data_IF_943629340190
#
_entry.id   IF_943629340190
#
_cell.length_a   1.000
_cell.length_b   1.000
_cell.length_c   1.000
_cell.angle_alpha   90.00
_cell.angle_beta   90.00
_cell.angle_gamma   90.00
#
_symmetry.space_group_name_H-M   'P 1'
#
loop_
_entity.id
_entity.type
_entity.pdbx_description
1 polymer ?
#
# COMPACT_ATOMS: atom_id res chain seq x y z
N UNK A 1 -8.03 -13.56 29.29
CA UNK A 1 -8.17 -13.15 28.31
C UNK A 1 -6.72 -12.54 27.32
N UNK A 2 -6.21 -12.92 26.23
CA UNK A 2 -5.09 -12.94 25.45
C UNK A 2 -5.29 -11.85 24.33
N UNK A 3 -4.78 -10.50 24.59
CA UNK A 3 -4.59 -9.35 23.57
C UNK A 3 -3.35 -9.41 23.14
N UNK A 4 -3.30 -8.84 21.90
CA UNK A 4 -2.01 -8.50 20.95
C UNK A 4 -1.87 -7.12 20.76
N UNK A 5 -1.00 -6.70 21.26
CA UNK A 5 -0.54 -4.72 21.13
C UNK A 5 0.51 -5.11 19.86
N UNK A 6 -0.02 -4.24 18.71
CA UNK A 6 0.87 -4.06 17.57
C UNK A 6 2.55 -2.88 18.30
N UNK A 7 3.40 -3.46 18.50
CA UNK A 7 4.55 -1.87 18.19
C UNK A 7 5.08 -1.93 16.99
N UNK A 8 4.85 -0.52 16.38
CA UNK A 8 5.01 -0.46 14.95
C UNK A 8 6.31 0.57 14.56
N UNK A 9 7.28 -0.19 14.04
CA UNK A 9 8.84 0.78 13.34
C UNK A 9 8.27 1.30 12.45
N UNK A 10 8.09 2.95 12.37
CA UNK A 10 8.02 3.36 10.88
C UNK A 10 8.88 3.46 9.68
N UNK A 11 9.98 2.86 10.33
CA UNK A 11 11.18 2.05 9.23
C UNK A 11 11.88 1.76 9.60
N UNK A 12 12.52 0.48 9.72
CA UNK A 12 11.84 -0.54 8.35
C UNK A 12 10.40 -0.82 9.00
N UNK A 13 9.30 -0.96 8.11
CA UNK A 13 7.77 -1.29 8.53
C UNK A 13 7.52 -2.73 8.80
N UNK A 14 7.62 -2.64 10.49
CA UNK A 14 7.79 -4.23 11.15
C UNK A 14 6.54 -3.83 11.99
N UNK A 15 5.64 -4.82 12.14
CA UNK A 15 4.61 -5.45 12.96
C UNK A 15 5.11 -6.20 14.09
N UNK A 16 5.73 -5.25 15.58
CA UNK A 16 5.88 -6.87 16.61
C UNK A 16 4.47 -6.83 17.26
N UNK A 17 4.03 -7.99 17.47
CA UNK A 17 3.14 -8.32 17.99
C UNK A 17 3.63 -8.46 19.56
N UNK A 18 2.75 -7.98 20.72
CA UNK A 18 3.11 -8.82 21.77
C UNK A 18 1.57 -8.79 22.57
N UNK A 19 1.96 -10.02 23.25
CA UNK A 19 1.35 -10.29 24.42
C UNK A 19 0.56 -9.62 25.15
N UNK A 20 -0.95 -9.30 25.77
CA UNK A 20 -1.34 -8.93 26.81
C UNK A 20 -1.83 -9.35 27.60
N UNK A 21 -1.95 -10.51 28.63
CA UNK A 21 -2.98 -11.33 28.94
C UNK A 21 -3.64 -10.42 30.35
N UNK A 22 -4.70 -10.39 30.16
CA UNK A 22 -5.66 -9.43 31.00
C UNK A 22 -6.65 -10.76 31.80
N UNK A 23 -6.59 -10.75 33.16
CA UNK A 23 -7.21 -11.61 33.89
C UNK A 23 -8.52 -10.67 35.13
N UNK A 24 -9.50 -10.91 35.02
CA UNK A 24 -10.10 -10.36 36.32
C UNK A 24 -10.72 -11.17 37.03
N UNK A 25 -11.03 -10.99 38.61
CA UNK A 25 -12.12 -11.62 39.22
C UNK A 25 -12.77 -10.53 39.62
N UNK A 26 -13.58 -11.14 40.89
CA UNK A 26 -15.08 -9.63 41.05
C UNK A 26 -14.40 -8.81 41.98
N UNK A 27 -12.86 -8.54 42.52
CA UNK A 27 -12.16 -7.92 43.21
C UNK A 27 -11.19 -7.21 42.98
N UNK A 28 -10.34 -7.55 41.70
CA UNK A 28 -8.96 -7.71 41.27
C UNK A 28 -9.10 -7.41 39.68
N UNK A 29 -8.37 -6.92 39.61
CA UNK A 29 -7.53 -6.67 37.70
C UNK A 29 -6.28 -7.07 37.27
N UNK A 30 -5.55 -7.88 36.62
CA UNK A 30 -4.49 -8.16 36.98
C UNK A 30 -3.96 -7.98 35.20
N UNK A 31 -3.09 -7.45 34.68
CA UNK A 31 -2.73 -7.07 33.43
C UNK A 31 -1.26 -7.68 33.42
N UNK A 32 -0.92 -8.67 32.38
CA UNK A 32 0.53 -8.75 32.26
C UNK A 32 0.48 -9.17 30.93
N UNK A 33 1.88 -8.16 30.36
CA UNK A 33 2.82 -7.92 29.45
C UNK A 33 4.07 -7.49 29.11
N UNK A 34 4.55 -7.86 28.33
CA UNK A 34 5.91 -7.53 28.43
C UNK A 34 6.89 -6.74 27.38
N UNK A 35 5.83 -5.78 27.76
CA UNK A 35 6.57 -4.20 26.72
C UNK A 35 5.53 -3.16 27.82
N UNK A 36 5.95 -1.98 28.40
CA UNK A 36 4.68 -0.94 28.78
C UNK A 36 3.96 -0.63 28.05
N UNK A 37 2.68 -0.78 28.40
CA UNK A 37 1.20 -0.40 27.43
C UNK A 37 1.59 1.01 27.18
N UNK A 38 1.29 1.60 25.77
CA UNK A 38 1.83 2.69 25.50
C UNK A 38 0.54 3.85 25.96
N UNK A 39 -0.64 3.15 26.23
CA UNK A 39 -1.73 4.09 26.38
C UNK A 39 -1.95 4.10 28.19
N UNK A 40 -1.20 3.55 28.94
CA UNK A 40 -0.86 3.12 30.28
C UNK A 40 -1.48 4.27 31.17
N UNK A 41 -1.04 5.87 30.77
CA UNK A 41 -1.22 6.67 31.14
C UNK A 41 -2.44 7.46 30.81
N UNK A 42 -2.91 6.83 29.61
CA UNK A 42 -4.73 7.16 29.71
C UNK A 42 -5.23 6.42 30.81
N UNK A 43 -5.27 5.37 30.77
CA UNK A 43 -6.05 4.32 31.57
C UNK A 43 -5.74 5.12 33.34
N UNK A 44 -4.96 5.38 33.34
CA UNK A 44 -4.24 6.02 35.51
C UNK A 44 -5.43 6.74 35.73
N UNK A 45 -5.45 8.11 34.04
CA UNK A 45 -6.00 9.34 34.35
C UNK A 45 -7.67 9.61 34.09
N UNK A 46 -8.46 8.32 33.19
CA UNK A 46 -9.66 7.98 33.21
C UNK A 46 -10.03 7.47 34.50
N UNK A 47 -9.05 6.30 35.10
CA UNK A 47 -9.47 5.94 36.56
C UNK A 47 -9.46 6.96 37.33
N UNK A 48 -8.36 7.29 37.87
CA UNK A 48 -9.11 8.86 39.06
C UNK A 48 -9.87 9.60 38.56
N UNK A 49 -10.23 10.09 37.47
CA UNK A 49 -11.69 10.66 37.30
C UNK A 49 -12.69 10.25 37.75
N UNK A 50 -12.81 9.11 37.50
CA UNK A 50 -14.01 8.08 38.15
C UNK A 50 -14.38 8.14 39.30
N UNK A 51 -13.31 8.30 40.34
CA UNK A 51 -12.74 8.35 41.75
C UNK A 51 -14.32 8.68 42.47
N UNK A 52 -14.18 9.65 42.32
CA UNK A 52 -15.89 10.56 43.23
C UNK A 52 -17.19 10.18 43.21
N UNK A 53 -17.64 9.08 42.61
CA UNK A 53 -19.19 8.65 42.70
C UNK A 53 -19.36 7.36 42.32
N UNK A 54 -18.26 6.33 42.00
CA UNK A 54 -19.04 4.91 41.85
C UNK A 54 -17.84 4.12 41.84
N UNK A 55 -18.09 2.60 43.22
CA UNK A 55 -17.37 1.34 42.84
C UNK A 55 -17.10 1.53 41.27
N UNK A 56 -15.79 1.60 40.91
CA UNK A 56 -15.09 1.14 39.85
C UNK A 56 -15.41 -0.38 40.01
N UNK A 57 -16.37 -1.65 39.35
CA UNK A 57 -16.73 -2.70 39.29
C UNK A 57 -15.23 -2.95 37.85
N UNK A 58 -14.62 -4.15 38.68
CA UNK A 58 -14.22 -4.78 37.67
C UNK A 58 -13.82 -5.01 36.08
N UNK A 59 -15.80 -5.54 36.21
CA UNK A 59 -16.01 -5.01 34.68
C UNK A 59 -15.80 -3.92 33.74
N UNK A 60 -16.34 -2.70 34.61
CA UNK A 60 -16.04 -0.92 34.42
C UNK A 60 -14.67 -0.89 33.95
N UNK A 61 -13.90 -1.27 34.72
CA UNK A 61 -12.55 -1.27 34.51
C UNK A 61 -11.84 -1.79 33.51
N UNK A 62 -12.03 -3.46 33.05
CA UNK A 62 -11.67 -3.75 31.71
C UNK A 62 -12.50 -3.63 30.36
N UNK A 63 -13.33 -2.67 30.68
CA UNK A 63 -13.90 -1.61 29.93
C UNK A 63 -13.01 -0.78 29.31
N UNK A 64 -12.76 -0.46 30.43
CA UNK A 64 -11.46 1.47 30.25
C UNK A 64 -10.14 0.90 29.50
N UNK A 65 -10.14 -0.16 29.90
CA UNK A 65 -8.78 -0.85 29.22
C UNK A 65 -8.95 -1.44 27.14
N UNK A 66 -9.82 -2.26 27.51
CA UNK A 66 -10.20 -2.76 25.96
C UNK A 66 -10.45 -1.05 25.37
N UNK A 67 -11.38 -0.40 25.83
CA UNK A 67 -11.53 0.72 25.10
C UNK A 67 -10.48 1.89 24.47
N UNK A 68 -9.58 2.29 25.85
CA UNK A 68 -7.84 2.32 25.32
C UNK A 68 -6.98 1.08 24.30
N UNK A 69 -7.29 0.40 24.45
CA UNK A 69 -6.30 -0.50 22.93
C UNK A 69 -7.54 -0.60 21.83
N UNK A 70 -8.39 -0.48 21.59
CA UNK A 70 -9.33 -0.15 20.32
C UNK A 70 -9.13 1.03 20.19
N UNK A 71 -8.70 2.06 20.79
CA UNK A 71 -8.44 3.71 20.39
C UNK A 71 -7.51 3.49 20.01
N UNK A 72 -6.28 3.15 20.40
CA UNK A 72 -4.61 2.63 19.78
C UNK A 72 -4.53 1.95 18.74
N UNK A 73 -5.68 1.07 18.16
CA UNK A 73 -5.32 0.46 16.90
C UNK A 73 -6.05 1.40 15.88
N UNK A 74 -7.05 2.05 16.39
CA UNK A 74 -7.77 3.31 15.51
C UNK A 74 -6.69 4.55 15.12
N UNK A 75 -6.05 4.70 16.00
CA UNK A 75 -4.89 5.68 15.68
C UNK A 75 -3.77 4.87 15.02
N UNK A 76 -3.66 4.11 15.28
CA UNK A 76 -2.10 3.08 13.83
C UNK A 76 -2.93 3.17 12.66
N UNK A 77 -3.98 2.67 12.56
CA UNK A 77 -5.11 2.56 11.19
C UNK A 77 -4.98 3.92 10.57
N UNK A 78 -5.31 4.91 11.31
CA UNK A 78 -5.42 6.46 10.72
C UNK A 78 -4.35 7.02 10.08
N UNK A 79 -2.84 6.60 11.04
CA UNK A 79 -1.48 6.49 10.71
C UNK A 79 -1.24 5.85 9.04
N UNK A 80 -1.77 4.48 9.37
CA UNK A 80 -1.79 3.60 7.76
C UNK A 80 -2.31 4.23 6.55
N UNK A 81 -3.53 5.24 6.78
CA UNK A 81 -4.26 5.88 5.63
C UNK A 81 -3.82 7.28 5.39
N UNK A 82 -3.07 7.46 5.59
CA UNK A 82 -1.76 8.50 5.47
C UNK A 82 -0.77 8.58 4.56
N UNK A 83 0.07 7.47 5.11
CA UNK A 83 0.98 6.21 4.48
C UNK A 83 0.45 5.64 3.32
N UNK A 84 -1.04 5.13 3.01
CA UNK A 84 -1.50 5.03 1.79
C UNK A 84 -1.57 6.65 0.85
N UNK A 85 -1.82 7.28 1.30
CA UNK A 85 -1.88 8.09 0.38
C UNK A 85 -0.34 8.65 -0.30
N UNK A 86 -0.11 8.72 0.71
CA UNK A 86 1.82 9.13 0.13
C UNK A 86 2.32 7.80 -1.02
N UNK A 87 2.41 6.30 -0.44
CA UNK A 87 2.38 5.46 -1.71
C UNK A 87 1.61 5.73 -2.96
N UNK A 88 0.51 6.16 -2.99
CA UNK A 88 -0.31 6.15 -3.95
C UNK A 88 0.24 7.38 -4.69
N UNK A 89 0.64 8.25 -4.66
CA UNK A 89 1.19 9.52 -5.22
C UNK A 89 2.50 8.96 -5.40
N UNK A 90 3.43 8.25 -4.81
CA UNK A 90 4.52 7.83 -5.26
C UNK A 90 4.60 6.90 -6.85
N UNK A 91 3.93 5.95 -6.60
CA UNK A 91 3.40 5.01 -7.62
C UNK A 91 3.09 5.04 -8.46
N UNK A 92 2.70 6.45 -9.05
CA UNK A 92 2.12 7.34 -10.42
C UNK A 92 3.61 7.65 -11.32
N UNK A 93 4.56 8.02 -10.15
CA UNK A 93 5.62 8.84 -10.40
C UNK A 93 6.96 8.36 -10.17
N UNK A 94 7.13 7.15 -9.56
CA UNK A 94 8.69 6.73 -9.67
C UNK A 94 7.99 5.03 -10.07
N UNK A 95 9.71 4.31 -10.87
CA UNK A 95 9.82 3.13 -11.42
C UNK A 95 10.61 2.79 -10.84
N UNK A 96 11.49 2.84 -10.00
CA UNK A 96 12.59 2.24 -8.86
C UNK A 96 12.34 1.09 -8.57
N UNK A 97 13.36 -0.18 -8.26
CA UNK A 97 13.36 -0.78 -7.62
C UNK A 97 13.21 -0.51 -6.14
N UNK A 98 13.69 0.24 -5.60
CA UNK A 98 13.69 0.81 -4.32
C UNK A 98 12.07 1.28 -3.69
N UNK A 99 11.65 1.19 -4.65
CA UNK A 99 10.14 1.74 -4.42
C UNK A 99 9.64 0.86 -4.42
N UNK A 100 9.62 -0.26 -5.27
CA UNK A 100 8.99 -1.50 -5.19
C UNK A 100 9.02 -2.28 -3.47
N UNK A 101 10.56 -1.95 -3.39
CA UNK A 101 10.78 -2.79 -2.15
C UNK A 101 9.82 -2.48 -1.03
N UNK A 102 9.82 -0.85 -0.66
CA UNK A 102 9.25 -0.15 0.36
C UNK A 102 7.75 -0.41 -0.23
N UNK A 103 7.23 -0.49 -0.94
CA UNK A 103 5.48 -0.81 -0.85
C UNK A 103 5.32 -2.22 -0.78
N UNK A 104 6.53 -3.18 -1.40
CA UNK A 104 6.69 -4.76 -0.44
C UNK A 104 6.18 -4.66 1.27
N UNK A 105 7.40 -3.63 1.90
CA UNK A 105 7.19 -4.17 3.19
C UNK A 105 6.18 -3.50 3.83
N UNK A 106 5.50 -2.06 3.04
CA UNK A 106 4.03 -1.62 3.81
C UNK A 106 3.15 -2.62 3.00
N UNK A 107 2.92 -3.34 2.48
CA UNK A 107 1.85 -4.61 1.90
C UNK A 107 2.04 -5.49 3.09
N UNK A 108 3.04 -5.91 3.00
CA UNK A 108 3.18 -6.81 4.47
C UNK A 108 2.59 -6.23 6.08
N UNK A 109 2.85 -4.91 5.44
CA UNK A 109 2.64 -4.49 7.11
C UNK A 109 1.20 -4.14 7.46
N UNK A 110 0.60 -3.68 6.46
CA UNK A 110 -1.44 -3.75 6.06
C UNK A 110 -1.58 -4.41 6.21
N UNK A 111 -0.97 -6.03 6.11
CA UNK A 111 -1.28 -7.34 6.11
C UNK A 111 -1.66 -7.86 7.14
N UNK A 112 -0.54 -7.69 8.08
CA UNK A 112 0.03 -7.91 9.47
C UNK A 112 -1.56 -7.15 10.54
N UNK A 113 -1.23 -5.95 10.27
CA UNK A 113 -2.23 -5.37 11.02
C UNK A 113 -3.93 -5.52 10.88
N UNK A 114 -4.26 -5.82 9.45
CA UNK A 114 -5.74 -6.18 9.58
C UNK A 114 -5.79 -7.58 10.13
N UNK A 115 -4.71 -8.56 10.12
CA UNK A 115 -4.95 -9.73 10.41
C UNK A 115 -4.80 -9.83 11.89
N UNK A 116 -4.03 -8.70 12.60
CA UNK A 116 -4.59 -8.42 14.35
C UNK A 116 -5.53 -7.87 14.66
N UNK A 117 -5.89 -7.21 14.13
CA UNK A 117 -7.64 -6.33 14.43
C UNK A 117 -8.52 -8.12 14.05
N UNK A 118 -8.15 -8.30 13.32
CA UNK A 118 -9.56 -9.68 12.99
C UNK A 118 -9.51 -10.67 14.08
N UNK A 119 -8.42 -11.14 15.05
CA UNK A 119 -7.87 -11.79 15.89
C UNK A 119 -8.40 -11.42 17.13
N UNK A 120 -9.26 -10.21 17.55
CA UNK A 120 -9.72 -9.99 18.72
C UNK A 120 -11.46 -9.95 18.66
N UNK A 121 -11.51 -10.15 17.59
CA UNK A 121 -13.22 -10.56 16.84
C UNK A 121 -13.71 -11.58 18.08
N UNK A 122 -13.23 -12.40 17.93
CA UNK A 122 -13.47 -13.52 18.81
C UNK A 122 -13.32 -13.46 20.23
N UNK A 123 -12.53 -12.55 20.83
CA UNK A 123 -12.53 -12.56 22.32
C UNK A 123 -13.87 -11.19 22.37
N UNK A 124 -13.83 -10.47 21.75
CA UNK A 124 -14.62 -9.41 22.16
C UNK A 124 -15.93 -10.06 21.80
N UNK A 125 -16.34 -11.03 21.29
CA UNK A 125 -17.83 -12.00 21.07
C UNK A 125 -17.91 -12.95 22.23
N UNK A 126 -16.97 -13.23 23.16
CA UNK A 126 -17.12 -13.78 24.29
C UNK A 126 -18.04 -12.67 25.11
N UNK A 127 -17.37 -11.33 25.56
CA UNK A 127 -17.70 -10.21 26.42
C UNK A 127 -19.71 -10.01 26.14
N UNK A 128 -20.03 -10.00 24.86
CA UNK A 128 -21.64 -10.68 24.80
C UNK A 128 -22.55 -11.61 24.65
N UNK A 129 -21.86 -12.53 25.31
CA UNK A 129 -22.01 -13.93 25.70
C UNK A 129 -23.07 -13.55 26.84
N UNK A 130 -24.45 -14.24 27.30
CA UNK A 130 -25.15 -14.01 28.56
C UNK A 130 -24.73 -14.91 29.10
N UNK A 131 -24.00 -15.74 29.42
CA UNK A 131 -23.12 -16.84 30.17
C UNK A 131 -22.39 -15.66 31.26
N UNK A 132 -21.70 -15.08 30.72
CA UNK A 132 -20.26 -14.09 31.30
C UNK A 132 -21.06 -13.74 32.44
N UNK A 133 -20.47 -14.05 33.73
CA UNK A 133 -21.67 -14.02 34.97
C UNK A 133 -21.07 -12.74 35.57
N UNK A 134 -19.55 -12.12 34.63
CA UNK A 134 -19.09 -10.85 35.43
C UNK A 134 -19.45 -9.90 34.92
N UNK A 135 -20.13 -9.67 33.99
CA UNK A 135 -20.77 -9.14 33.69
C UNK A 135 -22.33 -8.68 33.69
N UNK A 136 -22.77 -8.63 35.07
CA UNK A 136 -24.01 -8.69 35.70
C UNK A 136 -25.13 -7.38 35.33
N UNK A 137 -24.93 -6.40 35.41
CA UNK A 137 -25.69 -5.12 34.70
C UNK A 137 -25.81 -5.23 33.90
N UNK A 138 -26.98 -4.54 32.68
CA UNK A 138 -27.35 -4.42 31.71
C UNK A 138 -27.16 -2.81 31.22
N UNK A 139 -26.69 -1.90 32.74
CA UNK A 139 -26.13 -0.74 31.95
C UNK A 139 -24.60 -0.95 31.25
N UNK A 140 -24.17 -1.49 32.09
CA UNK A 140 -22.60 -2.30 31.87
C UNK A 140 -22.63 -3.15 30.13
N UNK A 141 -23.33 -3.58 29.92
CA UNK A 141 -23.74 -4.37 28.35
C UNK A 141 -23.44 -3.29 27.61
N UNK A 142 -24.51 -2.28 27.56
CA UNK A 142 -24.12 -1.09 26.64
C UNK A 142 -22.88 -1.07 26.11
N UNK A 143 -21.82 -0.74 26.84
CA UNK A 143 -20.56 -0.18 26.75
C UNK A 143 -20.05 -1.45 25.98
N UNK A 144 -19.91 -2.82 26.27
CA UNK A 144 -19.38 -4.14 25.69
C UNK A 144 -19.72 -3.64 24.46
N UNK A 145 -21.20 -3.73 23.94
CA UNK A 145 -21.68 -3.29 22.76
C UNK A 145 -21.32 -2.76 21.51
N UNK A 146 -20.92 -1.41 22.54
CA UNK A 146 -20.30 0.12 21.58
C UNK A 146 -18.85 -0.59 21.39
N UNK A 147 -18.06 -1.28 22.13
CA UNK A 147 -16.96 -1.57 21.94
C UNK A 147 -16.82 -2.85 20.82
N UNK A 148 -18.10 -3.76 20.71
CA UNK A 148 -17.67 -4.62 19.80
C UNK A 148 -18.01 -4.03 18.39
N UNK A 149 -18.84 -2.70 18.41
CA UNK A 149 -19.32 -2.39 17.20
C UNK A 149 -18.56 -1.81 16.81
N UNK A 150 -17.42 -0.63 17.71
CA UNK A 150 -16.09 0.07 17.00
C UNK A 150 -15.10 -1.13 16.67
N UNK A 151 -14.65 -2.52 16.99
CA UNK A 151 -13.96 -3.26 16.69
C UNK A 151 -14.33 -3.99 15.28
N UNK A 152 -15.83 -4.05 15.16
CA UNK A 152 -16.19 -4.12 13.94
C UNK A 152 -15.65 -3.29 12.94
N UNK A 153 -16.25 -1.70 13.29
CA UNK A 153 -15.73 -0.89 11.96
C UNK A 153 -13.94 -0.83 12.13
N UNK A 154 -13.25 -0.80 12.92
CA UNK A 154 -11.88 -0.94 12.42
C UNK A 154 -11.56 -1.97 11.52
N UNK A 155 -12.26 -3.32 12.06
CA UNK A 155 -11.76 -4.51 11.26
C UNK A 155 -11.93 -3.97 9.87
N UNK A 156 -12.94 -3.53 9.13
CA UNK A 156 -13.43 -3.08 7.93
C UNK A 156 -12.51 -2.23 7.77
N UNK A 157 -12.18 -1.47 8.41
CA UNK A 157 -11.25 -0.32 8.07
C UNK A 157 -10.48 -0.47 7.63
N UNK A 158 -9.57 -1.41 8.35
CA UNK A 158 -8.48 -2.02 8.20
C UNK A 158 -8.07 -3.18 6.99
N UNK A 159 -9.50 -3.95 6.91
CA UNK A 159 -9.68 -4.38 5.34
C UNK A 159 -9.56 -3.54 4.48
N UNK A 160 -10.28 -2.47 4.45
CA UNK A 160 -10.35 -1.70 3.27
C UNK A 160 -8.60 -0.73 3.12
N UNK A 161 -8.03 -0.52 4.07
CA UNK A 161 -6.84 -0.37 3.87
C UNK A 161 -6.20 -1.03 3.29
N UNK A 162 -5.95 -2.58 3.39
CA UNK A 162 -5.06 -4.00 2.69
C UNK A 162 -5.59 -3.51 1.46
N UNK A 163 -6.63 -3.47 1.05
CA UNK A 163 -7.55 -3.55 -0.21
C UNK A 163 -6.69 -2.24 -1.30
N UNK A 164 -6.69 -1.08 -0.71
CA UNK A 164 -6.21 -0.07 -0.97
C UNK A 164 -4.56 -0.25 -1.53
N UNK A 165 -3.91 -0.99 -0.45
CA UNK A 165 -2.07 -1.35 -0.60
C UNK A 165 -2.21 -1.93 -1.93
N UNK A 166 -3.31 -2.97 -2.21
CA UNK A 166 -3.34 -3.75 -3.40
C UNK A 166 -3.46 -2.80 -4.49
N UNK A 167 -4.19 -2.16 -4.71
CA UNK A 167 -4.79 -1.20 -5.76
C UNK A 167 -3.53 -0.55 -5.83
N UNK A 168 -2.45 -0.14 -4.69
CA UNK A 168 -1.22 0.58 -5.66
C UNK A 168 -0.18 0.04 -5.92
N UNK A 169 -0.55 -1.17 -5.43
CA UNK A 169 0.60 -2.56 -6.41
C UNK A 169 -0.15 -2.67 -7.39
N UNK A 170 -1.15 -2.74 -7.56
CA UNK A 170 -1.08 -2.78 -9.53
C UNK A 170 -1.14 -1.86 -10.54
N UNK A 171 -1.60 -0.48 -9.77
CA UNK A 171 -1.17 0.61 -9.97
C UNK A 171 0.01 0.69 -10.59
N UNK A 172 1.07 -0.07 -9.45
CA UNK A 172 2.68 0.46 -9.62
C UNK A 172 3.20 -0.22 -10.92
N UNK A 173 2.52 -1.69 -10.97
CA UNK A 173 2.70 -3.14 -12.13
C UNK A 173 2.54 -2.08 -13.21
N UNK A 174 1.27 -1.47 -13.53
CA UNK A 174 0.90 -0.95 -14.40
C UNK A 174 1.22 -0.19 -14.92
N UNK A 175 2.00 1.05 -14.52
CA UNK A 175 2.98 2.32 -14.24
C UNK A 175 4.43 1.60 -14.96
N UNK A 176 5.07 0.71 -14.24
CA UNK A 176 6.02 -0.03 -14.87
C UNK A 176 5.96 -0.28 -16.13
N UNK A 177 4.73 -1.15 -16.79
CA UNK A 177 4.65 -1.91 -17.64
C UNK A 177 4.60 -0.57 -18.77
N UNK A 178 3.70 0.32 -18.21
CA UNK A 178 3.37 1.31 -19.70
C UNK A 178 4.68 2.07 -19.92
N UNK A 179 5.54 2.17 -18.54
CA UNK A 179 6.50 2.81 -18.90
C UNK A 179 7.60 2.51 -20.09
N UNK A 180 8.24 0.57 -19.56
CA UNK A 180 8.96 -0.10 -20.53
C UNK A 180 8.07 -0.40 -21.92
N UNK A 181 6.36 -0.32 -22.30
CA UNK A 181 6.45 -0.21 -23.56
C UNK A 181 6.54 1.02 -23.92
N UNK A 182 6.54 2.38 -23.39
CA UNK A 182 7.21 3.21 -24.16
C UNK A 182 8.40 3.29 -24.25
N UNK A 183 9.83 3.13 -23.70
CA UNK A 183 10.96 2.78 -23.92
C UNK A 183 11.22 1.70 -25.63
N UNK A 184 10.56 0.68 -25.31
CA UNK A 184 10.47 -0.45 -26.27
C UNK A 184 9.50 0.73 -27.75
N UNK A 185 8.61 0.88 -27.61
CA UNK A 185 8.09 1.93 -28.92
C UNK A 185 9.13 2.90 -29.38
N UNK A 186 9.71 3.77 -28.29
CA UNK A 186 11.15 5.14 -28.56
C UNK A 186 12.17 3.68 -29.74
N UNK A 187 12.77 2.81 -28.82
CA UNK A 187 13.72 2.17 -29.32
C UNK A 187 13.39 1.72 -30.71
N UNK A 188 12.17 0.89 -30.53
CA UNK A 188 11.70 0.60 -32.51
C UNK A 188 11.19 1.35 -33.54
N UNK A 189 11.16 2.49 -32.91
CA UNK A 189 10.43 3.64 -33.99
C UNK A 189 11.85 4.28 -34.53
N UNK A 190 13.25 4.31 -33.50
CA UNK A 190 14.29 4.63 -34.17
C UNK A 190 14.98 3.43 -34.76
N UNK A 191 14.89 2.45 -34.11
CA UNK A 191 15.51 1.35 -35.16
C UNK A 191 14.78 1.41 -36.53
N UNK A 192 13.17 1.34 -36.69
CA UNK A 192 12.72 0.95 -37.96
C UNK A 192 13.30 1.92 -39.01
N UNK A 193 13.34 3.00 -38.42
CA UNK A 193 13.95 4.23 -39.53
C UNK A 193 15.61 3.88 -39.91
N UNK A 194 16.29 3.48 -38.80
CA UNK A 194 17.73 3.58 -39.15
C UNK A 194 18.23 2.48 -39.81
N UNK A 195 17.18 0.89 -39.92
CA UNK A 195 17.51 0.09 -40.73
C UNK A 195 17.60 0.42 -42.05
N UNK A 196 16.44 0.85 -43.15
CA UNK A 196 16.48 1.15 -44.19
C UNK A 196 17.38 2.56 -44.95
N UNK A 197 17.61 3.32 -43.84
CA UNK A 197 18.38 4.89 -44.07
C UNK A 197 19.74 4.04 -44.63
N UNK A 198 20.01 3.16 -43.29
CA UNK A 198 21.85 2.84 -43.11
C UNK A 198 21.71 1.44 -44.62
N UNK A 199 20.71 0.93 -45.04
CA UNK A 199 20.34 -0.06 -46.24
C UNK A 199 20.86 0.70 -47.09
N UNK A 200 19.95 2.12 -47.59
CA UNK A 200 19.92 2.99 -48.67
C UNK A 200 21.93 3.47 -48.84
N UNK A 201 22.03 4.35 -47.42
CA UNK A 201 23.50 4.47 -47.42
C UNK A 201 24.31 3.85 -47.80
N UNK A 202 24.15 2.21 -47.48
CA UNK A 202 25.36 1.40 -47.31
C UNK A 202 25.39 0.64 -49.05
N UNK A 203 24.20 0.80 -49.93
CA UNK A 203 23.80 0.64 -51.23
C UNK A 203 24.75 1.85 -52.26
N UNK A 204 24.20 3.01 -52.03
CA UNK A 204 24.89 4.07 -52.25
C UNK A 204 26.40 3.97 -52.49
N UNK A 205 27.05 3.53 -51.15
CA UNK A 205 27.87 4.01 -50.89
C UNK A 205 29.30 2.73 -51.17
N UNK A 206 28.62 1.18 -51.91
CA UNK A 206 28.55 0.10 -52.58
C UNK A 206 29.47 0.28 -53.80
N UNK A 207 28.09 1.19 -54.66
CA UNK A 207 28.04 1.17 -56.14
C UNK A 207 29.12 2.45 -56.59
N UNK A 208 29.87 2.27 -57.42
CA UNK A 208 30.78 2.98 -57.63
C UNK A 208 30.16 3.82 -58.95
N UNK A 209 30.51 5.21 -59.21
CA UNK A 209 29.73 6.00 -59.99
C UNK A 209 30.16 5.23 -61.74
N UNK A 210 31.14 4.33 -61.88
CA UNK A 210 31.56 3.53 -63.12
C UNK A 210 30.48 2.78 -63.47
N UNK A 211 29.97 2.30 -62.55
CA UNK A 211 28.82 0.90 -62.47
C UNK A 211 27.64 1.37 -63.55
N UNK A 212 26.95 2.41 -63.17
CA UNK A 212 25.57 2.62 -63.20
C UNK A 212 25.17 4.03 -64.22
N UNK A 213 25.48 4.02 -65.37
CA UNK A 213 25.67 5.47 -66.08
C UNK A 213 23.90 6.40 -65.89
N UNK A 214 23.13 5.83 -64.94
CA UNK A 214 22.04 6.77 -64.43
C UNK A 214 22.56 7.85 -63.64
N UNK A 215 23.37 7.76 -62.51
CA UNK A 215 23.89 8.52 -61.35
C UNK A 215 25.33 9.36 -61.81
N UNK A 216 24.57 10.45 -62.64
CA UNK A 216 25.69 11.58 -62.64
C UNK A 216 25.60 12.11 -61.47
N UNK A 217 27.00 12.58 -60.66
CA UNK A 217 27.51 13.02 -59.83
C UNK A 217 26.45 13.76 -58.65
N UNK A 218 25.96 14.58 -59.43
CA UNK A 218 24.95 15.30 -58.86
C UNK A 218 23.27 14.47 -58.38
N UNK A 219 22.83 13.67 -59.75
CA UNK A 219 21.52 13.81 -59.15
C UNK A 219 21.75 12.33 -58.50
N UNK A 220 22.47 11.68 -58.62
CA UNK A 220 22.57 10.32 -57.59
C UNK A 220 22.68 11.30 -56.07
N UNK A 221 23.50 11.72 -55.98
CA UNK A 221 22.80 12.43 -54.56
C UNK A 221 21.62 12.88 -54.47
N UNK A 222 21.16 13.35 -54.71
CA UNK A 222 19.85 14.28 -55.07
C UNK A 222 18.81 13.10 -54.37
N UNK A 223 18.78 11.84 -55.16
CA UNK A 223 17.87 10.76 -55.64
C UNK A 223 18.36 10.27 -54.50
N UNK A 224 19.33 9.48 -53.78
CA UNK A 224 19.36 8.74 -52.61
C UNK A 224 19.15 9.95 -51.07
N UNK A 225 19.40 10.83 -51.21
CA UNK A 225 18.88 11.76 -50.52
C UNK A 225 17.37 11.72 -49.97
N UNK A 226 16.63 11.86 -51.28
CA UNK A 226 15.32 12.00 -51.34
C UNK A 226 14.22 10.36 -51.19
N UNK A 227 15.29 9.61 -51.11
CA UNK A 227 14.54 8.16 -51.17
C UNK A 227 14.94 7.62 -49.18
N UNK A 228 15.75 8.36 -48.87
CA UNK A 228 16.04 8.31 -47.43
C UNK A 228 14.69 8.92 -46.51
N UNK A 229 14.78 10.46 -47.48
CA UNK A 229 13.55 11.46 -46.69
C UNK A 229 12.01 10.81 -46.71
N UNK A 230 12.38 10.06 -47.98
CA UNK A 230 10.51 9.75 -48.72
C UNK A 230 10.44 8.31 -47.54
N UNK A 231 11.64 7.38 -47.43
CA UNK A 231 11.20 5.96 -46.05
C UNK A 231 10.92 6.54 -44.84
N UNK A 232 11.57 7.64 -44.25
CA UNK A 232 11.58 7.75 -43.07
C UNK A 232 10.59 8.33 -42.93
N UNK A 233 9.75 9.31 -43.85
CA UNK A 233 8.72 10.22 -43.74
C UNK A 233 7.60 9.41 -43.45
N UNK A 234 7.59 8.19 -44.71
CA UNK A 234 6.87 7.10 -44.37
C UNK A 234 6.46 6.66 -43.18
N UNK A 235 7.88 5.73 -42.75
CA UNK A 235 7.67 5.32 -41.52
C UNK A 235 7.03 6.51 -40.37
N UNK A 236 7.59 7.52 -40.42
CA UNK A 236 6.76 8.62 -39.22
C UNK A 236 4.74 8.46 -39.32
N UNK A 237 5.20 8.71 -40.81
CA UNK A 237 3.52 9.27 -40.94
C UNK A 237 2.74 7.65 -40.56
N UNK A 238 3.28 6.28 -40.90
CA UNK A 238 2.57 4.99 -40.13
C UNK A 238 2.70 5.45 -38.77
N UNK A 239 3.40 5.55 -38.00
CA UNK A 239 3.66 5.64 -36.39
C UNK A 239 2.78 6.53 -35.97
N UNK A 240 2.51 7.83 -36.69
CA UNK A 240 1.63 8.85 -36.51
C UNK A 240 0.72 8.62 -35.98
N UNK A 241 -0.11 7.81 -37.61
CA UNK A 241 -1.61 7.41 -37.88
C UNK A 241 -1.91 5.71 -36.91
N UNK A 242 -0.79 5.07 -36.54
CA UNK A 242 -1.25 4.09 -35.19
C UNK A 242 -1.23 4.96 -33.97
N UNK A 243 -1.57 5.83 -33.64
CA UNK A 243 -0.82 7.11 -32.42
C UNK A 243 0.32 6.46 -30.90
N UNK A 244 1.09 5.88 -32.17
CA UNK A 244 2.53 5.62 -31.59
C UNK A 244 3.19 7.12 -30.95
N UNK A 245 2.67 8.48 -31.43
CA UNK A 245 3.02 9.25 -31.46
C UNK A 245 2.33 10.50 -31.03
#
# INVERSE_FOLDING_TARGET
>A
MTATLPVLESRPYRVQAHQVNLFVGEKFFLSAHQIPLPFTERILTRSALHTENTQIDSAFFLYIVLDELLTYYEDVNAQMQVQIEQMEERALLDTSDDFLTELLHFKRYAFALSQLADQHRAIFAVFLRPDFHYIPEQEIMLYYRDLDARLSRLIDTSRAAKESVNGIFDIYVSHVSHHTNNVMKILTMVSTILLPCTLIFTFFSTYTIQDIPLLTHRIGFAVMVLSVVCVSGTVLWRFRHKGWL
#
